data_IF_529251687519
#
_entry.id   IF_529251687519
#
_cell.length_a   1.000
_cell.length_b   1.000
_cell.length_c   1.000
_cell.angle_alpha   90.00
_cell.angle_beta   90.00
_cell.angle_gamma   90.00
#
_symmetry.space_group_name_H-M   'P 1'
#
loop_
_entity.id
_entity.type
_entity.pdbx_description
1 polymer ?
#
# COMPACT_ATOMS: atom_id res chain seq x y z
N UNK A 1 -5.06 8.20 -20.27
CA UNK A 1 -4.07 8.05 -19.13
C UNK A 1 -4.94 8.45 -17.99
N UNK A 2 -5.41 9.61 -18.02
CA UNK A 2 -5.95 9.89 -16.77
C UNK A 2 -7.11 9.20 -15.95
N UNK A 3 -7.89 8.88 -16.89
CA UNK A 3 -9.21 8.09 -16.15
C UNK A 3 -8.73 6.90 -15.81
N UNK A 4 -7.53 6.02 -16.42
CA UNK A 4 -6.93 4.69 -15.87
C UNK A 4 -6.14 4.73 -14.92
N UNK A 5 -5.38 5.81 -14.75
CA UNK A 5 -4.49 5.74 -13.30
C UNK A 5 -5.74 6.58 -12.00
N UNK A 6 -6.63 6.65 -12.36
CA UNK A 6 -7.70 7.35 -10.83
C UNK A 6 -8.29 6.13 -10.69
N UNK A 7 -8.78 5.34 -11.34
CA UNK A 7 -9.47 3.88 -11.10
C UNK A 7 -8.24 2.94 -10.75
N UNK A 8 -7.09 2.87 -11.01
CA UNK A 8 -6.00 2.07 -10.57
C UNK A 8 -6.14 2.72 -9.26
N UNK A 9 -5.80 3.91 -8.55
CA UNK A 9 -5.53 4.68 -7.49
C UNK A 9 -6.87 4.36 -6.68
N UNK A 10 -7.76 3.96 -6.95
CA UNK A 10 -9.19 3.75 -6.40
C UNK A 10 -9.17 2.29 -5.79
N UNK A 11 -8.65 1.49 -6.88
CA UNK A 11 -8.43 -0.37 -6.62
C UNK A 11 -7.30 -0.35 -5.38
N UNK A 12 -6.31 0.25 -5.94
CA UNK A 12 -5.31 0.02 -4.90
C UNK A 12 -5.34 0.80 -3.79
N UNK A 13 -6.36 1.74 -3.37
CA UNK A 13 -6.66 2.04 -1.99
C UNK A 13 -7.56 1.51 -1.26
N UNK A 14 -9.24 0.61 -2.20
CA UNK A 14 -9.33 -0.34 -1.76
C UNK A 14 -8.51 -1.82 -1.41
N UNK A 15 -7.86 -1.96 -1.91
CA UNK A 15 -6.77 -3.61 -1.59
C UNK A 15 -6.06 -2.97 -0.19
N UNK A 16 -5.50 -1.42 0.00
CA UNK A 16 -4.50 -1.62 0.58
C UNK A 16 -5.24 -1.06 1.79
N UNK A 17 -6.38 -0.86 1.90
CA UNK A 17 -7.18 -0.58 3.47
C UNK A 17 -7.29 -1.82 4.15
N UNK A 18 -7.70 -3.27 4.18
CA UNK A 18 -7.46 -4.15 5.18
C UNK A 18 -6.51 -4.19 5.13
N UNK A 19 -5.57 -4.31 4.55
CA UNK A 19 -4.02 -4.43 5.03
C UNK A 19 -3.16 -3.35 6.10
N UNK A 20 -3.46 -2.36 6.01
CA UNK A 20 -3.11 -0.99 6.77
C UNK A 20 -3.65 -1.32 7.88
N UNK A 21 -5.21 -1.37 7.83
CA UNK A 21 -5.54 -1.83 9.33
C UNK A 21 -5.01 -3.01 9.94
N UNK A 22 -4.50 -4.61 9.31
CA UNK A 22 -3.66 -5.44 9.91
C UNK A 22 -2.63 -5.42 10.31
N UNK A 23 -1.85 -4.29 9.73
CA UNK A 23 -0.05 -3.50 9.82
C UNK A 23 -0.25 -2.79 11.31
N UNK A 24 -1.66 -2.03 11.36
CA UNK A 24 -1.81 -1.29 12.64
C UNK A 24 -2.17 -1.77 13.47
N UNK A 25 -2.26 -3.32 14.02
CA UNK A 25 -3.02 -4.20 14.67
C UNK A 25 -1.87 -4.45 15.34
N UNK A 26 -0.68 -4.69 13.88
CA UNK A 26 0.60 -5.65 14.77
C UNK A 26 1.07 -4.48 14.96
N UNK A 27 0.91 -3.55 15.03
CA UNK A 27 1.74 -2.31 15.72
C UNK A 27 1.63 -2.11 16.94
N UNK A 28 0.23 -2.15 17.13
CA UNK A 28 -0.14 -1.73 18.31
C UNK A 28 0.52 -3.01 19.50
N UNK A 29 0.01 -4.60 18.89
CA UNK A 29 1.00 -5.65 19.45
C UNK A 29 1.88 -5.35 19.84
N UNK A 30 3.03 -4.94 18.74
CA UNK A 30 4.65 -5.02 19.18
C UNK A 30 4.64 -3.87 20.29
N UNK A 31 4.33 -2.70 20.07
CA UNK A 31 4.27 -1.58 21.18
C UNK A 31 4.12 -2.02 22.60
N UNK A 32 3.02 -3.19 22.63
CA UNK A 32 2.58 -3.79 23.62
C UNK A 32 3.47 -4.64 24.43
N UNK A 33 4.31 -5.22 23.78
CA UNK A 33 5.00 -6.18 23.95
C UNK A 33 6.68 -5.86 24.13
N UNK A 34 6.93 -4.69 23.87
CA UNK A 34 8.45 -3.84 23.11
C UNK A 34 8.84 -4.65 21.93
N UNK A 35 8.39 -5.56 21.19
CA UNK A 35 9.32 -6.01 19.66
C UNK A 35 9.56 -4.48 18.86
N UNK A 36 10.55 -5.41 18.05
CA UNK A 36 10.29 -4.53 17.01
C UNK A 36 9.57 -4.10 15.64
N UNK A 37 9.15 -2.80 15.83
CA UNK A 37 8.49 -2.42 14.93
C UNK A 37 8.75 -1.72 13.34
N UNK A 38 10.05 -1.82 13.07
CA UNK A 38 10.96 -1.79 11.78
C UNK A 38 10.33 -2.17 10.94
N UNK A 39 10.07 -3.29 10.58
CA UNK A 39 9.56 -3.94 9.35
C UNK A 39 8.26 -3.26 9.65
N UNK A 40 6.97 -3.63 10.28
CA UNK A 40 5.88 -3.25 10.14
C UNK A 40 5.28 -1.76 9.85
N UNK A 41 6.34 -0.90 10.11
CA UNK A 41 6.39 0.79 9.85
C UNK A 41 7.02 0.55 8.10
N UNK A 42 7.86 -0.75 7.89
CA UNK A 42 8.48 -0.41 6.52
C UNK A 42 7.14 -0.35 5.19
N UNK A 43 6.45 -1.65 5.75
CA UNK A 43 5.09 -2.02 4.85
C UNK A 43 4.03 -1.42 5.10
N UNK A 44 3.79 -0.50 5.93
CA UNK A 44 3.00 0.72 5.70
C UNK A 44 3.14 1.73 5.21
N UNK A 45 4.44 2.11 5.34
CA UNK A 45 5.00 3.17 4.07
C UNK A 45 5.05 2.15 2.47
N UNK A 46 5.38 1.10 2.27
CA UNK A 46 5.42 0.44 0.97
C UNK A 46 3.72 0.46 0.64
N UNK A 47 2.77 0.29 1.24
CA UNK A 47 1.37 0.13 1.01
C UNK A 47 0.87 1.32 0.81
N UNK A 48 0.99 2.90 1.54
CA UNK A 48 1.04 3.83 1.32
C UNK A 48 1.28 4.75 -0.59
N UNK A 49 3.05 4.33 -0.70
CA UNK A 49 3.79 4.85 -1.55
C UNK A 49 3.47 3.93 -3.20
N UNK A 50 2.44 2.90 -2.97
CA UNK A 50 1.70 2.65 -4.29
C UNK A 50 0.64 3.00 -4.89
N UNK A 51 0.15 3.62 -4.15
CA UNK A 51 -0.52 5.07 -4.72
C UNK A 51 -0.05 5.77 -5.54
N UNK A 52 1.67 6.34 -4.83
CA UNK A 52 1.93 7.49 -5.63
C UNK A 52 2.95 7.12 -6.51
N UNK A 53 3.56 5.30 -6.74
CA UNK A 53 3.67 5.14 -7.99
C UNK A 53 3.19 5.09 -9.25
N UNK A 54 1.39 5.23 -9.20
CA UNK A 54 0.36 5.34 -10.55
C UNK A 54 0.85 6.63 -11.40
N UNK A 55 1.20 7.96 -10.74
CA UNK A 55 1.42 9.00 -11.60
C UNK A 55 2.33 8.94 -12.34
N UNK A 56 3.74 8.32 -11.54
CA UNK A 56 4.75 7.73 -12.72
C UNK A 56 4.16 6.43 -13.67
N UNK A 57 3.73 6.05 -13.75
CA UNK A 57 3.19 5.24 -14.66
C UNK A 57 2.97 5.92 -15.98
N UNK A 58 3.83 5.26 -17.09
CA UNK A 58 3.42 6.16 -18.70
C UNK A 58 2.55 4.94 -19.17
N UNK A 59 2.27 3.55 -18.76
CA UNK A 59 1.63 2.53 -19.98
C UNK A 59 0.64 2.12 -19.00
N UNK A 60 -0.45 1.41 -19.90
CA UNK A 60 -1.84 1.16 -18.98
C UNK A 60 -1.21 -0.68 -18.10
N UNK A 61 -0.04 -1.23 -19.08
CA UNK A 61 0.94 -2.30 -18.35
C UNK A 61 0.95 -2.26 -17.40
N UNK A 62 1.70 -1.35 -17.16
CA UNK A 62 2.85 -0.35 -15.45
C UNK A 62 1.75 -0.23 -14.26
N UNK A 63 0.26 0.09 -15.00
CA UNK A 63 -0.76 0.58 -14.26
C UNK A 63 -1.35 -0.88 -13.40
N UNK A 64 -1.48 -2.02 -14.25
CA UNK A 64 -1.79 -3.47 -13.85
C UNK A 64 -0.93 -3.80 -12.87
N UNK A 65 0.32 -4.17 -13.10
CA UNK A 65 1.89 -4.40 -12.48
C UNK A 65 1.47 -4.01 -11.24
N UNK A 66 0.62 -2.75 -10.62
CA UNK A 66 0.52 -2.83 -9.56
C UNK A 66 0.11 -2.84 -8.33
N UNK A 67 0.45 -3.93 -7.35
CA UNK A 67 -0.72 -4.73 -6.67
C UNK A 67 -0.04 -4.70 -5.00
N UNK A 68 -1.10 -4.88 -4.05
CA UNK A 68 -0.85 -4.57 -2.66
C UNK A 68 -0.17 -5.93 -2.12
N UNK A 69 -0.29 -6.90 -2.93
CA UNK A 69 0.47 -8.38 -2.67
C UNK A 69 1.63 -8.08 -2.50
N UNK A 70 2.70 -8.87 -2.19
CA UNK A 70 4.19 -8.90 -2.75
C UNK A 70 4.23 -10.01 -3.27
#
# INVERSE_FOLDING_TARGET
>A
MNKAKEITKERLRAERKPLLEVQDIKFMQAQETGNDTTAIVTEKKRLRDITKNVDSCTTTDELKALNCTE
#
